data_IF_451384065279
#
_entry.id   IF_451384065279
#
_cell.length_a   1.000
_cell.length_b   1.000
_cell.length_c   1.000
_cell.angle_alpha   90.00
_cell.angle_beta   90.00
_cell.angle_gamma   90.00
#
_symmetry.space_group_name_H-M   'P 1'
#
loop_
_entity.id
_entity.type
_entity.pdbx_description
1 polymer ?
#
# COMPACT_ATOMS: atom_id res chain seq x y z
N UNK A 1 -9.58 7.47 -17.96
CA UNK A 1 -8.57 6.92 -17.07
C UNK A 1 -9.28 5.69 -16.58
N UNK A 2 -8.74 4.65 -16.89
CA UNK A 2 -9.47 3.56 -16.20
C UNK A 2 -8.71 3.28 -14.64
N UNK A 3 -10.14 2.50 -13.94
CA UNK A 3 -10.14 2.43 -12.77
C UNK A 3 -9.13 1.70 -12.01
N UNK A 4 -8.27 0.86 -12.95
CA UNK A 4 -7.26 0.08 -12.16
C UNK A 4 -5.52 1.36 -12.87
N UNK A 5 -6.09 1.97 -13.38
CA UNK A 5 -5.01 3.04 -13.49
C UNK A 5 -4.82 4.34 -12.39
N UNK A 6 -6.05 4.45 -11.76
CA UNK A 6 -6.38 5.21 -11.07
C UNK A 6 -5.73 4.78 -9.58
N UNK A 7 -6.17 3.16 -9.38
CA UNK A 7 -5.76 2.19 -8.12
C UNK A 7 -4.02 2.01 -8.18
N UNK A 8 -3.24 2.12 -9.44
CA UNK A 8 -2.06 2.29 -9.64
C UNK A 8 -1.26 3.34 -9.25
N UNK A 9 -2.43 4.38 -9.64
CA UNK A 9 -1.39 6.09 -9.39
C UNK A 9 -1.50 6.10 -7.61
N UNK A 10 -2.48 5.94 -6.69
CA UNK A 10 -2.99 5.81 -5.90
C UNK A 10 -1.98 4.86 -5.29
N UNK A 11 -1.83 3.66 -5.65
CA UNK A 11 -1.00 3.06 -4.97
C UNK A 11 0.92 3.52 -4.66
N UNK A 12 0.92 3.99 -5.97
CA UNK A 12 2.46 4.95 -6.19
C UNK A 12 2.54 6.15 -4.82
N UNK A 13 1.77 6.75 -5.25
CA UNK A 13 1.46 7.59 -4.05
C UNK A 13 1.63 7.30 -2.90
N UNK A 14 0.65 6.40 -2.35
CA UNK A 14 0.82 5.97 -1.13
C UNK A 14 2.85 5.13 -0.71
N UNK A 15 3.24 4.59 -1.66
CA UNK A 15 4.89 4.37 -1.64
C UNK A 15 5.36 5.46 -1.63
N UNK A 16 5.40 6.47 -2.04
CA UNK A 16 6.40 7.78 -2.30
C UNK A 16 5.84 8.20 -0.87
N UNK A 17 5.00 8.20 -0.39
CA UNK A 17 4.35 9.46 0.94
C UNK A 17 4.78 7.91 2.18
N UNK A 18 4.85 7.21 1.89
CA UNK A 18 5.60 6.24 2.71
C UNK A 18 7.04 6.32 3.26
N UNK A 19 7.75 6.62 2.28
CA UNK A 19 9.02 6.59 1.99
C UNK A 19 9.52 7.91 2.35
N UNK A 20 8.85 8.78 2.27
CA UNK A 20 8.92 10.48 3.04
C UNK A 20 9.00 10.14 4.26
N UNK A 21 7.70 9.46 5.42
CA UNK A 21 7.58 9.10 6.69
C UNK A 21 8.82 8.51 6.77
N UNK A 22 9.56 8.06 6.29
CA UNK A 22 9.96 6.40 7.02
C UNK A 22 11.46 7.36 7.40
N UNK A 23 12.32 8.21 5.68
CA UNK A 23 12.97 9.06 5.96
C UNK A 23 13.19 10.52 6.79
N UNK A 24 11.91 11.05 7.38
CA UNK A 24 11.52 11.77 8.58
C UNK A 24 11.82 11.07 9.22
N UNK A 25 10.92 10.28 9.95
CA UNK A 25 11.43 9.04 11.39
C UNK A 25 12.78 8.96 11.18
N UNK A 26 13.82 8.71 10.07
CA UNK A 26 15.11 8.46 10.64
C UNK A 26 16.01 9.74 10.84
N UNK A 27 15.56 10.29 10.55
CA UNK A 27 16.38 11.88 10.52
C UNK A 27 15.99 12.72 11.71
N UNK A 28 15.51 12.14 12.40
CA UNK A 28 14.78 13.23 13.56
C UNK A 28 15.00 12.72 14.81
N UNK A 29 16.03 13.03 15.74
CA UNK A 29 16.14 12.94 16.93
C UNK A 29 15.10 12.12 17.67
N UNK A 30 15.49 10.72 18.58
CA UNK A 30 14.01 10.10 19.24
C UNK A 30 13.11 10.87 20.29
N UNK A 31 13.90 12.49 20.23
CA UNK A 31 12.66 13.17 21.44
C UNK A 31 11.47 13.42 21.01
N UNK A 32 9.88 13.20 21.56
CA UNK A 32 8.94 13.19 21.19
C UNK A 32 8.73 15.10 20.76
N UNK A 33 9.20 15.93 20.33
CA UNK A 33 8.65 16.90 20.07
C UNK A 33 7.81 16.98 18.63
N UNK A 34 6.53 17.13 19.03
CA UNK A 34 5.54 16.77 18.51
C UNK A 34 5.53 18.26 17.37
N UNK A 35 6.10 17.79 16.09
CA UNK A 35 6.22 18.18 15.21
C UNK A 35 4.52 17.65 14.07
N UNK A 36 3.76 19.30 13.76
CA UNK A 36 2.73 18.71 13.57
C UNK A 36 2.81 17.93 11.99
N UNK A 37 4.10 18.87 11.27
CA UNK A 37 4.02 18.75 10.22
C UNK A 37 4.32 16.39 9.95
N UNK A 38 5.19 15.73 10.81
CA UNK A 38 5.20 14.25 10.54
C UNK A 38 3.66 13.69 11.15
N UNK A 39 2.96 14.25 11.66
CA UNK A 39 1.78 13.43 11.83
C UNK A 39 0.65 13.93 10.84
N UNK A 40 0.61 14.56 10.04
CA UNK A 40 0.10 14.53 9.02
C UNK A 40 -0.09 14.62 8.24
N UNK A 41 1.55 14.35 7.51
CA UNK A 41 1.95 13.31 6.47
C UNK A 41 1.90 11.93 6.50
N UNK A 42 2.18 11.00 7.89
CA UNK A 42 1.15 9.73 8.49
C UNK A 42 -0.02 10.01 8.47
N UNK A 43 -1.02 10.85 8.31
CA UNK A 43 -2.59 10.78 8.52
C UNK A 43 -2.42 11.04 6.87
N UNK A 44 -2.53 11.51 6.02
CA UNK A 44 -2.18 11.47 4.33
C UNK A 44 -1.35 10.38 3.65
N UNK A 45 -0.60 9.48 4.36
CA UNK A 45 -0.32 8.16 3.97
C UNK A 45 -1.12 7.20 4.12
N UNK A 46 -2.10 6.96 5.36
CA UNK A 46 -3.04 6.49 5.58
C UNK A 46 -4.58 6.60 4.88
N UNK A 47 -4.55 7.78 4.58
CA UNK A 47 -5.66 7.78 3.56
C UNK A 47 -5.54 7.35 2.57
N UNK A 48 -4.22 7.87 1.19
CA UNK A 48 -4.32 7.12 -0.03
C UNK A 48 -4.11 5.67 0.45
N UNK A 49 -3.83 4.79 0.96
CA UNK A 49 -3.69 3.79 1.49
C UNK A 49 -5.24 2.99 1.42
N UNK A 50 -6.00 3.86 2.53
CA UNK A 50 -7.14 2.87 2.63
C UNK A 50 -8.16 3.46 1.18
N UNK A 51 -7.76 4.56 0.32
CA UNK A 51 -8.28 4.89 -1.01
C UNK A 51 -8.39 3.65 -1.76
N UNK A 52 -6.43 3.68 -2.14
CA UNK A 52 -6.13 2.78 -2.50
C UNK A 52 -6.36 1.06 -2.93
N UNK A 53 -7.07 0.87 -1.75
CA UNK A 53 -7.83 -0.53 -0.93
C UNK A 53 -8.82 -0.73 -1.78
N UNK A 54 -9.51 0.62 -1.38
CA UNK A 54 -11.58 0.53 -1.82
C UNK A 54 -11.28 0.78 -3.62
N UNK A 55 -10.53 1.33 -4.17
CA UNK A 55 -10.63 1.61 -5.42
C UNK A 55 -9.94 0.68 -6.30
N UNK A 56 -8.98 -0.55 -5.81
CA UNK A 56 -8.69 -1.55 -6.04
C UNK A 56 -9.38 -2.86 -6.11
N UNK A 57 -10.45 -2.87 -4.45
CA UNK A 57 -11.87 -3.64 -4.70
C UNK A 57 -12.88 -3.48 -5.54
N UNK A 58 -12.77 -1.94 -5.75
CA UNK A 58 -14.24 -2.08 -7.21
C UNK A 58 -14.06 -2.15 -8.04
N UNK A 59 -12.19 -1.99 -8.55
CA UNK A 59 -11.68 -2.36 -9.54
C UNK A 59 -11.92 -3.93 -9.96
N UNK A 60 -11.01 -4.93 -8.92
CA UNK A 60 -11.43 -6.43 -8.82
C UNK A 60 -12.92 -6.82 -8.99
N UNK A 61 -14.00 -6.41 -8.22
CA UNK A 61 -14.85 -6.62 -8.05
C UNK A 61 -15.69 -6.19 -9.71
N UNK A 62 -15.56 -5.05 -10.33
CA UNK A 62 -16.10 -4.75 -11.70
C UNK A 62 -15.41 -5.30 -12.85
N UNK A 63 -14.11 -6.14 -12.88
CA UNK A 63 -13.02 -6.87 -13.67
C UNK A 63 -14.05 -8.41 -13.36
N UNK A 64 -14.08 -8.77 -12.45
CA UNK A 64 -15.09 -10.42 -12.36
C UNK A 64 -16.75 -10.30 -12.59
N UNK A 65 -17.32 -9.06 -12.79
CA UNK A 65 -18.59 -9.27 -13.36
C UNK A 65 -18.40 -9.58 -14.83
N UNK A 66 -17.32 -8.91 -15.31
CA UNK A 66 -17.69 -8.72 -17.33
C UNK A 66 -16.40 -10.03 -17.48
N UNK A 67 -15.69 -10.16 -16.96
CA UNK A 67 -14.09 -11.16 -17.76
C UNK A 67 -14.05 -12.65 -16.50
N UNK A 68 -13.52 -13.68 -17.10
CA UNK A 68 -13.57 -14.98 -15.98
C UNK A 68 -11.51 -14.56 -15.80
N UNK A 69 -10.97 -14.76 -14.86
CA UNK A 69 -9.57 -14.50 -14.72
C UNK A 69 -9.06 -15.10 -14.92
N UNK A 70 -7.80 -15.74 -15.70
CA UNK A 70 -6.83 -16.65 -15.94
C UNK A 70 -6.08 -16.96 -14.80
N UNK A 71 -5.70 -18.17 -14.34
CA UNK A 71 -5.19 -18.78 -12.80
C UNK A 71 -4.17 -17.78 -12.62
N UNK A 72 -2.89 -17.28 -13.47
CA UNK A 72 -2.39 -16.37 -13.57
C UNK A 72 -2.77 -14.58 -12.79
N UNK A 73 -3.60 -14.62 -13.48
CA UNK A 73 -4.44 -12.87 -13.29
C UNK A 73 -4.83 -13.24 -11.89
N UNK A 74 -5.65 -14.20 -11.06
CA UNK A 74 -6.30 -14.36 -9.95
C UNK A 74 -5.05 -14.77 -8.89
N UNK A 75 -4.33 -15.69 -9.39
CA UNK A 75 -2.96 -15.90 -8.22
C UNK A 75 -2.01 -14.55 -7.95
N UNK A 76 -1.77 -13.44 -9.08
CA UNK A 76 -1.27 -12.19 -8.89
C UNK A 76 -2.36 -11.07 -7.73
N UNK A 77 -3.43 -11.48 -8.22
CA UNK A 77 -4.37 -10.16 -7.26
C UNK A 77 -4.62 -11.25 -5.97
N UNK A 78 -4.84 -12.00 -5.62
CA UNK A 78 -4.49 -12.77 -4.34
C UNK A 78 -3.40 -12.50 -3.57
N UNK A 79 -2.17 -12.26 -4.17
CA UNK A 79 -0.65 -12.41 -3.38
C UNK A 79 -0.88 -10.61 -3.32
N UNK A 80 -1.06 -9.99 -4.50
CA UNK A 80 -1.32 -8.69 -4.05
C UNK A 80 -2.22 -8.46 -2.64
N UNK A 81 -3.20 -8.72 -2.98
CA UNK A 81 -4.35 -8.32 -1.67
C UNK A 81 -4.00 -8.99 -0.60
N UNK A 82 -3.07 -10.17 -0.09
CA UNK A 82 -1.82 -10.83 1.04
C UNK A 82 -1.19 -9.99 1.30
N UNK A 83 0.03 -9.15 0.26
CA UNK A 83 0.87 -8.48 0.76
C UNK A 83 -0.02 -7.02 1.86
N UNK A 84 -0.85 -6.66 0.64
CA UNK A 84 -1.18 -5.32 0.92
C UNK A 84 -1.99 -5.65 2.68
N UNK A 85 -3.01 -6.57 2.68
CA UNK A 85 -3.27 -6.74 4.38
C UNK A 85 -1.91 -6.71 5.43
N UNK A 86 -1.25 -7.41 4.78
CA UNK A 86 0.16 -7.13 6.08
C UNK A 86 0.35 -5.56 6.14
N UNK A 87 0.77 -5.25 5.13
CA UNK A 87 1.25 -3.83 4.93
C UNK A 87 0.19 -3.62 5.77
N UNK A 88 -1.28 -2.94 6.06
CA UNK A 88 -2.12 -2.27 6.64
C UNK A 88 -1.79 -2.81 7.81
N UNK A 89 -1.58 -4.02 8.31
CA UNK A 89 -1.75 -4.54 9.70
C UNK A 89 0.03 -4.15 10.43
N UNK A 90 0.99 -4.37 9.77
CA UNK A 90 2.31 -3.89 10.39
C UNK A 90 1.91 -2.34 10.62
N UNK A 91 1.19 -1.75 9.21
CA UNK A 91 0.93 -0.11 9.39
C UNK A 91 0.15 0.57 10.96
N UNK A 92 -0.93 -0.28 10.74
CA UNK A 92 -1.71 0.25 11.84
C UNK A 92 -0.99 -0.54 13.22
N UNK A 93 -0.25 -1.44 13.52
CA UNK A 93 0.75 -1.75 14.50
C UNK A 93 1.60 -0.62 14.89
N UNK A 94 2.52 0.11 14.08
CA UNK A 94 3.03 1.12 14.08
C UNK A 94 2.38 2.55 14.66
N UNK A 95 1.29 2.78 14.16
CA UNK A 95 0.35 3.80 14.69
C UNK A 95 -0.12 3.50 16.20
N UNK A 96 -0.72 2.29 16.81
CA UNK A 96 -1.02 2.19 17.97
C UNK A 96 0.32 2.69 19.20
N UNK A 97 1.38 2.84 18.61
CA UNK A 97 2.18 3.18 19.59
C UNK A 97 2.94 1.73 20.34
N UNK A 98 2.01 0.79 20.53
CA UNK A 98 2.78 -0.75 20.77
C UNK A 98 3.69 -1.23 20.49
N UNK A 99 4.17 -0.77 19.46
CA UNK A 99 5.12 -1.83 18.46
C UNK A 99 6.50 -0.94 18.32
N UNK A 100 6.96 0.29 18.83
CA UNK A 100 8.39 0.69 18.78
C UNK A 100 9.25 0.27 18.30
N UNK A 101 9.67 -1.32 18.19
CA UNK A 101 10.28 -2.08 17.60
C UNK A 101 10.93 -1.98 16.22
N UNK A 102 12.34 -1.63 15.81
CA UNK A 102 13.07 -1.53 14.88
C UNK A 102 12.76 -2.44 13.93
N UNK A 103 12.41 -3.93 14.52
CA UNK A 103 11.80 -4.93 13.55
C UNK A 103 10.32 -4.73 12.59
N UNK A 104 9.41 -4.66 13.73
CA UNK A 104 8.51 -4.12 13.09
C UNK A 104 8.21 -2.93 11.83
N UNK A 105 9.18 -1.94 12.26
CA UNK A 105 9.29 -1.01 10.95
C UNK A 105 10.09 -0.99 9.82
N UNK A 106 11.16 -1.92 10.14
CA UNK A 106 11.77 -2.74 9.19
C UNK A 106 10.93 -4.01 8.25
N UNK A 107 10.70 -4.62 8.82
CA UNK A 107 9.20 -5.22 8.42
C UNK A 107 8.12 -4.36 7.56
N UNK A 108 7.90 -3.71 8.13
CA UNK A 108 6.52 -3.07 7.48
C UNK A 108 7.66 -2.42 6.07
N UNK A 109 8.44 -2.03 5.97
CA UNK A 109 9.29 -1.23 4.81
C UNK A 109 9.60 -2.34 3.84
N UNK A 110 10.01 -3.46 4.07
CA UNK A 110 10.29 -4.44 2.72
C UNK A 110 8.61 -5.29 2.59
N UNK A 111 7.96 -5.22 3.32
CA UNK A 111 6.81 -5.88 3.27
C UNK A 111 6.05 -4.66 2.28
N UNK A 112 6.20 -3.12 2.32
CA UNK A 112 5.87 -2.30 1.28
C UNK A 112 6.21 -2.54 -0.02
N UNK A 113 7.88 -2.56 -0.22
CA UNK A 113 8.53 -2.90 -1.07
C UNK A 113 7.92 -4.36 -2.04
N UNK A 114 7.97 -4.97 -1.59
CA UNK A 114 7.17 -7.08 -1.51
C UNK A 114 5.62 -6.14 -2.58
N UNK A 115 5.14 -5.77 -1.88
CA UNK A 115 3.44 -5.78 -2.34
C UNK A 115 3.60 -4.36 -3.51
N UNK A 116 4.71 -4.00 -4.12
CA UNK A 116 4.63 -3.41 -5.53
C UNK A 116 4.68 -4.39 -6.36
N UNK A 117 5.56 -5.34 -6.01
CA UNK A 117 5.73 -6.64 -7.32
C UNK A 117 4.37 -6.94 -7.84
N UNK A 118 3.75 -7.73 -6.74
CA UNK A 118 2.47 -8.04 -7.47
C UNK A 118 1.25 -6.91 -7.67
N UNK A 119 1.39 -5.78 -7.49
CA UNK A 119 0.78 -5.18 -7.18
C UNK A 119 0.60 -4.66 -8.56
N UNK A 120 2.23 -4.19 -9.10
CA UNK A 120 2.04 -4.38 -10.36
C UNK A 120 2.08 -5.16 -11.79
N UNK A 121 2.41 -6.13 -10.89
CA UNK A 121 2.20 -7.18 -11.73
C UNK A 121 0.42 -8.02 -11.83
N UNK A 122 0.17 -7.65 -10.94
CA UNK A 122 -1.84 -7.65 -11.08
C UNK A 122 -2.16 -6.43 -12.51
N UNK A 123 -1.71 -5.49 -11.99
CA UNK A 123 -2.14 -4.55 -13.02
C UNK A 123 -2.08 -4.21 -14.23
N UNK A 124 -0.18 -4.94 -14.71
CA UNK A 124 -0.11 -5.48 -15.92
C UNK A 124 -0.78 -6.43 -16.82
N UNK A 125 -1.01 -7.64 -15.96
CA UNK A 125 -1.51 -8.54 -16.53
C UNK A 125 -3.24 -8.16 -16.49
N UNK A 126 -3.97 -7.53 -15.99
CA UNK A 126 -5.63 -7.18 -16.36
C UNK A 126 -5.49 -6.00 -17.37
N UNK A 127 -4.38 -5.28 -17.34
CA UNK A 127 -4.56 -4.57 -18.69
C UNK A 127 -3.88 -4.86 -20.31
N UNK A 128 -3.36 -5.73 -19.82
CA UNK A 128 -2.35 -6.75 -21.25
C UNK A 128 -3.88 -7.44 -21.92
N UNK A 129 -4.91 -7.82 -21.06
CA UNK A 129 -5.94 -8.97 -21.62
C UNK A 129 -7.00 -8.08 -22.78
N UNK A 130 -7.06 -7.00 -22.62
CA UNK A 130 -8.05 -5.79 -23.26
C UNK A 130 -6.97 -5.11 -24.60
#
# INVERSE_FOLDING_TARGET
MSIIAVSGVLFLVTLLCGLGVSRNLARNDPRPSGKPVASAIAGVHKLFAIATFITAAIAIRRLHRGVQFSSMELTAVILAGLFFALMVTTGALLSLGRARSDVILAGHKVISLLTAIPTFGAIFLLTRGK
#
